data_IF_126464926757
#
_entry.id   IF_126464926757
#
_cell.length_a   1.000
_cell.length_b   1.000
_cell.length_c   1.000
_cell.angle_alpha   90.00
_cell.angle_beta   90.00
_cell.angle_gamma   90.00
#
_symmetry.space_group_name_H-M   'P 1'
#
loop_
_entity.id
_entity.type
_entity.pdbx_description
1 polymer ?
#
# COMPACT_ATOMS: atom_id res chain seq x y z
N UNK A 1 -2.12 6.50 23.64
CA UNK A 1 -2.38 5.71 22.36
C UNK A 1 -4.21 5.80 22.15
N UNK A 2 -4.23 6.10 20.70
CA UNK A 2 -5.64 6.21 20.59
C UNK A 2 -5.48 4.81 19.39
N UNK A 3 -5.36 3.73 19.79
CA UNK A 3 -5.85 2.30 19.51
C UNK A 3 -7.04 2.62 18.50
N UNK A 4 -6.46 3.17 17.09
CA UNK A 4 -7.41 3.07 15.41
C UNK A 4 -7.09 1.47 15.40
N UNK A 5 -7.81 0.55 16.25
CA UNK A 5 -8.16 -0.31 15.63
C UNK A 5 -8.54 -0.46 14.14
N UNK A 6 -7.76 -0.73 13.75
CA UNK A 6 -7.73 -1.37 12.20
C UNK A 6 -8.45 -2.31 11.94
N UNK A 7 -9.78 -2.55 11.85
CA UNK A 7 -10.58 -3.67 12.06
C UNK A 7 -10.25 -4.35 10.91
N UNK A 8 -9.38 -5.21 10.71
CA UNK A 8 -9.20 -6.07 9.56
C UNK A 8 -10.29 -7.07 9.52
N UNK A 9 -11.14 -6.96 8.86
CA UNK A 9 -12.15 -8.23 8.88
C UNK A 9 -12.06 -8.47 7.19
N UNK A 10 -12.14 -9.48 7.16
CA UNK A 10 -12.13 -10.38 6.39
C UNK A 10 -13.80 -10.77 6.86
N UNK A 11 -14.83 -9.85 5.67
CA UNK A 11 -16.39 -10.15 6.28
C UNK A 11 -16.93 -10.97 7.39
N UNK A 12 -17.06 -9.90 8.52
CA UNK A 12 -17.63 -10.65 8.98
C UNK A 12 -19.38 -11.01 8.29
N UNK A 13 -19.20 -12.00 8.71
CA UNK A 13 -21.04 -13.03 7.65
C UNK A 13 -21.86 -11.85 7.44
N UNK A 14 -22.02 -10.91 6.52
CA UNK A 14 -23.17 -10.09 6.58
C UNK A 14 -24.40 -10.60 6.26
N UNK A 15 -25.58 -10.89 7.21
CA UNK A 15 -26.33 -11.45 6.46
C UNK A 15 -26.89 -10.68 5.10
N UNK A 16 -26.77 -11.46 4.01
CA UNK A 16 -27.07 -10.37 2.59
C UNK A 16 -28.22 -9.73 2.46
N UNK A 17 -29.28 -9.55 3.28
CA UNK A 17 -30.41 -8.69 3.84
C UNK A 17 -30.05 -7.42 4.01
N UNK A 18 -28.89 -7.56 5.19
CA UNK A 18 -28.62 -6.53 5.60
C UNK A 18 -27.63 -5.49 4.31
N UNK A 19 -27.11 -5.92 4.52
CA UNK A 19 -26.31 -5.13 2.80
C UNK A 19 -27.16 -4.87 2.10
N UNK A 20 -28.44 -5.70 1.40
CA UNK A 20 -29.19 -4.67 0.37
C UNK A 20 -30.10 -3.62 1.63
N UNK A 21 -30.35 -3.56 2.55
CA UNK A 21 -30.93 -2.83 3.18
C UNK A 21 -30.09 -1.26 3.60
N UNK A 22 -28.71 -1.85 4.13
CA UNK A 22 -27.92 -0.84 3.92
C UNK A 22 -27.91 0.08 2.67
N UNK A 23 -27.51 -0.68 1.33
CA UNK A 23 -27.64 0.07 0.47
C UNK A 23 -29.23 1.12 0.47
N UNK A 24 -30.22 0.77 0.25
CA UNK A 24 -31.35 1.67 -0.13
C UNK A 24 -31.15 2.77 1.18
N UNK A 25 -30.94 2.62 2.30
CA UNK A 25 -30.63 3.48 3.46
C UNK A 25 -29.77 4.48 3.07
N UNK A 26 -28.60 4.42 2.37
CA UNK A 26 -27.54 4.63 2.00
C UNK A 26 -27.94 5.71 0.80
N UNK A 27 -28.66 4.96 -0.11
CA UNK A 27 -28.85 6.02 -1.34
C UNK A 27 -29.88 6.88 -0.76
N UNK A 28 -31.10 6.55 0.55
CA UNK A 28 -32.05 7.59 0.68
C UNK A 28 -31.43 8.93 1.41
N UNK A 29 -30.13 8.61 2.44
CA UNK A 29 -29.73 9.67 2.80
C UNK A 29 -28.81 10.65 2.39
N UNK A 30 -27.85 9.66 0.86
CA UNK A 30 -27.63 10.57 -0.25
C UNK A 30 -28.20 11.85 -0.97
N UNK A 31 -29.86 11.32 -0.83
CA UNK A 31 -30.90 11.92 -1.98
C UNK A 31 -31.33 13.18 -1.18
N UNK A 32 -31.49 12.90 0.35
CA UNK A 32 -32.15 13.99 1.11
C UNK A 32 -30.74 14.49 1.70
N UNK A 33 -30.32 14.43 2.82
CA UNK A 33 -29.13 14.76 3.56
C UNK A 33 -27.50 15.06 2.52
N UNK A 34 -27.74 14.99 1.53
CA UNK A 34 -26.06 15.16 0.98
C UNK A 34 -26.57 16.80 0.49
N UNK A 35 -27.55 17.01 0.12
CA UNK A 35 -27.80 18.64 -0.55
C UNK A 35 -27.84 19.57 0.10
N UNK A 36 -28.38 19.08 1.54
CA UNK A 36 -27.97 20.27 2.39
C UNK A 36 -26.36 20.16 3.01
N UNK A 37 -26.07 19.35 3.51
CA UNK A 37 -24.52 19.16 3.83
C UNK A 37 -23.60 19.53 2.84
N UNK A 38 -24.01 19.84 1.27
CA UNK A 38 -23.36 20.73 0.22
C UNK A 38 -23.18 21.77 -0.05
N UNK A 39 -24.13 22.40 0.27
CA UNK A 39 -24.77 23.56 0.61
C UNK A 39 -23.90 24.29 1.48
N UNK A 40 -23.76 23.51 2.88
CA UNK A 40 -23.57 23.92 3.94
C UNK A 40 -21.85 23.93 3.89
N UNK A 41 -21.23 22.71 3.19
CA UNK A 41 -20.06 22.63 3.10
C UNK A 41 -19.17 24.01 2.22
N UNK A 42 -20.21 24.01 0.91
CA UNK A 42 -19.57 25.85 -0.11
C UNK A 42 -19.77 26.71 0.86
N UNK A 43 -20.55 26.61 1.64
CA UNK A 43 -20.45 28.44 2.49
C UNK A 43 -19.46 28.57 3.89
N UNK A 44 -19.31 27.49 4.68
CA UNK A 44 -18.55 27.01 5.60
C UNK A 44 -17.04 26.96 4.79
N UNK A 45 -16.47 26.01 3.91
CA UNK A 45 -15.40 26.69 3.15
C UNK A 45 -15.01 28.31 2.69
N UNK A 46 -15.76 28.76 2.28
CA UNK A 46 -15.60 29.80 1.62
C UNK A 46 -15.62 31.11 2.94
N UNK A 47 -16.72 30.93 3.95
CA UNK A 47 -16.47 31.79 4.44
C UNK A 47 -15.05 31.68 5.92
N UNK A 48 -15.11 30.62 5.95
CA UNK A 48 -13.85 29.87 6.57
C UNK A 48 -12.13 30.20 6.36
N UNK A 49 -12.18 30.01 4.35
CA UNK A 49 -10.68 30.55 3.76
C UNK A 49 -10.90 30.38 2.66
N UNK A 50 -12.18 31.04 1.82
CA UNK A 50 -12.28 31.77 0.69
C UNK A 50 -12.21 31.20 -0.29
N UNK A 51 -11.90 31.15 -1.69
CA UNK A 51 -11.72 30.13 -2.67
C UNK A 51 -10.75 29.24 -2.40
N UNK A 52 -9.78 29.34 -1.76
CA UNK A 52 -9.03 27.99 -0.83
C UNK A 52 -9.65 27.00 -0.27
N UNK A 53 -10.26 27.13 0.30
CA UNK A 53 -11.53 26.54 1.60
C UNK A 53 -12.74 25.67 0.57
N UNK A 54 -12.96 26.83 0.09
CA UNK A 54 -14.06 26.19 -1.56
C UNK A 54 -13.42 24.89 -2.22
N UNK A 55 -11.72 25.24 -2.43
CA UNK A 55 -11.32 24.09 -3.53
C UNK A 55 -11.02 23.07 -2.43
N UNK A 56 -10.28 22.75 -1.24
CA UNK A 56 -10.55 21.62 -0.03
C UNK A 56 -11.33 21.00 -0.12
N UNK A 57 -12.19 21.82 0.03
CA UNK A 57 -13.75 21.08 0.11
C UNK A 57 -14.12 20.12 -1.22
N UNK A 58 -14.56 20.83 -2.15
CA UNK A 58 -14.75 20.44 -3.55
C UNK A 58 -13.04 19.12 -4.43
N UNK A 59 -12.27 19.37 -3.73
CA UNK A 59 -11.06 18.21 -3.79
C UNK A 59 -11.59 16.94 -2.92
N UNK A 60 -11.62 17.13 -2.06
CA UNK A 60 -12.48 16.06 -0.85
C UNK A 60 -13.79 15.16 -1.55
N UNK A 61 -14.61 16.12 -2.26
CA UNK A 61 -16.21 15.71 -2.41
C UNK A 61 -15.75 14.38 -4.02
N UNK A 62 -14.90 15.11 -4.75
CA UNK A 62 -14.25 14.87 -5.74
C UNK A 62 -13.36 13.48 -5.66
N UNK A 63 -12.47 13.35 -5.06
CA UNK A 63 -11.74 12.03 -4.16
C UNK A 63 -12.88 11.26 -3.72
N UNK A 64 -14.08 11.61 -3.07
CA UNK A 64 -15.23 10.44 -2.40
C UNK A 64 -15.83 9.94 -3.95
N UNK A 65 -16.09 10.95 -4.60
CA UNK A 65 -16.81 10.19 -6.07
C UNK A 65 -16.11 9.40 -6.73
N UNK A 66 -14.72 9.77 -6.85
CA UNK A 66 -13.77 8.67 -7.75
C UNK A 66 -13.60 7.45 -6.62
N UNK A 67 -13.93 7.50 -5.89
CA UNK A 67 -13.60 5.96 -4.87
C UNK A 67 -15.71 5.14 -5.09
N UNK A 68 -16.34 6.01 -5.09
CA UNK A 68 -17.84 5.49 -5.09
C UNK A 68 -17.73 4.93 -7.00
N UNK A 69 -16.88 5.59 -7.95
CA UNK A 69 -17.05 5.48 -8.99
C UNK A 69 -16.44 3.58 -9.37
N UNK A 70 -15.20 4.12 -8.63
CA UNK A 70 -14.53 2.64 -8.27
C UNK A 70 -14.74 1.44 -8.18
N UNK A 71 -16.06 1.09 -7.21
CA UNK A 71 -16.65 0.31 -6.66
C UNK A 71 -17.93 0.04 -7.21
N UNK A 72 -18.56 0.97 -7.51
CA UNK A 72 -20.02 1.41 -8.54
C UNK A 72 -19.60 0.21 -10.04
N UNK A 73 -18.49 0.71 -10.60
CA UNK A 73 -18.07 0.60 -12.13
C UNK A 73 -16.98 -0.47 -11.81
N UNK A 74 -16.58 -0.97 -11.00
CA UNK A 74 -15.33 -2.26 -11.25
C UNK A 74 -15.48 -3.26 -11.97
N UNK A 75 -16.53 -3.56 -12.46
CA UNK A 75 -16.95 -4.69 -13.54
C UNK A 75 -16.68 -4.36 -14.71
N UNK A 76 -17.03 -3.23 -15.26
CA UNK A 76 -17.10 -2.58 -16.38
C UNK A 76 -15.91 -1.86 -16.26
N UNK A 77 -14.97 -1.21 -15.56
CA UNK A 77 -13.44 -0.56 -15.47
C UNK A 77 -12.62 -2.00 -15.70
N UNK A 78 -12.74 -2.90 -15.16
CA UNK A 78 -12.17 -4.25 -14.88
C UNK A 78 -12.16 -4.92 -16.24
N UNK A 79 -13.07 -5.10 -17.27
CA UNK A 79 -13.12 -5.52 -18.46
C UNK A 79 -12.66 -4.53 -19.88
N UNK A 80 -12.77 -3.20 -19.44
CA UNK A 80 -12.45 -2.45 -20.89
C UNK A 80 -10.86 -1.48 -20.48
N UNK A 81 -10.52 -1.51 -19.38
CA UNK A 81 -9.62 -0.66 -19.07
C UNK A 81 -8.18 -1.35 -18.77
N UNK A 82 -8.43 -2.33 -18.56
CA UNK A 82 -7.05 -3.83 -17.69
C UNK A 82 -7.12 -5.36 -18.63
N UNK A 83 -5.82 -5.63 -19.16
CA UNK A 83 -5.76 -6.25 -19.69
C UNK A 83 -5.99 -7.80 -18.70
N UNK A 84 -6.42 -9.18 -19.42
CA UNK A 84 -6.16 -10.06 -18.32
C UNK A 84 -4.79 -9.99 -17.46
N UNK A 85 -4.72 -10.23 -15.90
CA UNK A 85 -3.99 -10.22 -15.08
C UNK A 85 -4.05 -8.60 -14.64
N UNK A 86 -4.18 -7.92 -14.93
CA UNK A 86 -4.18 -6.38 -14.27
C UNK A 86 -4.83 -6.08 -13.14
N UNK A 87 -4.15 -5.16 -12.13
CA UNK A 87 -4.66 -5.04 -10.80
C UNK A 87 -6.30 -4.70 -10.95
N UNK A 88 -6.85 -4.84 -9.90
CA UNK A 88 -8.49 -4.90 -9.91
C UNK A 88 -8.76 -3.60 -9.66
N UNK A 89 -9.50 -2.90 -10.25
CA UNK A 89 -10.59 -2.06 -9.58
C UNK A 89 -11.83 -2.23 -9.11
N UNK A 90 -12.02 -1.35 -8.02
CA UNK A 90 -13.06 -2.04 -7.04
C UNK A 90 -12.71 -2.05 -5.78
N UNK A 91 -11.50 -1.34 -5.34
CA UNK A 91 -11.42 -1.57 -4.09
C UNK A 91 -12.10 -0.06 -3.37
N UNK A 92 -12.52 -0.49 -1.84
CA UNK A 92 -14.05 0.98 -1.71
C UNK A 92 -12.87 1.94 -1.08
N UNK A 93 -11.43 1.94 -0.15
CA UNK A 93 -10.83 2.96 0.40
C UNK A 93 -10.14 3.67 -1.49
N UNK A 94 -9.83 2.85 -2.47
CA UNK A 94 -9.49 3.55 -3.66
C UNK A 94 -9.99 4.01 -4.46
N UNK A 95 -9.03 5.36 -5.57
CA UNK A 95 -9.77 6.21 -6.33
C UNK A 95 -9.76 5.19 -7.41
N UNK A 96 -10.37 5.63 -8.73
CA UNK A 96 -10.35 5.13 -10.42
C UNK A 96 -9.26 5.54 -10.77
N UNK A 97 -8.48 6.83 -10.45
CA UNK A 97 -7.44 7.44 -10.57
C UNK A 97 -6.14 6.53 -10.17
N UNK A 98 -6.02 6.44 -8.62
CA UNK A 98 -4.80 5.39 -8.14
C UNK A 98 -5.13 4.14 -8.77
N UNK A 99 -5.86 3.15 -8.66
CA UNK A 99 -6.09 2.14 -9.56
C UNK A 99 -5.70 2.15 -11.32
N UNK A 100 -6.19 3.02 -11.89
CA UNK A 100 -5.56 3.42 -13.22
C UNK A 100 -4.13 3.35 -13.20
N UNK A 101 -3.62 4.20 -11.83
CA UNK A 101 -2.19 4.80 -12.08
C UNK A 101 -1.21 3.47 -11.87
N UNK A 102 -1.47 2.44 -10.83
CA UNK A 102 -1.28 1.21 -10.68
C UNK A 102 -0.84 -0.05 -12.10
N UNK A 103 -1.65 -0.11 -12.93
CA UNK A 103 -1.82 -0.63 -13.95
C UNK A 103 -1.36 0.03 -15.08
N UNK A 104 -1.03 1.21 -14.72
CA UNK A 104 0.26 1.76 -15.73
C UNK A 104 1.45 1.50 -15.25
N UNK A 105 1.77 1.71 -14.14
CA UNK A 105 2.84 1.23 -13.68
C UNK A 105 3.48 -0.59 -13.85
N UNK A 106 2.12 -0.92 -13.45
CA UNK A 106 2.11 -2.39 -14.31
C UNK A 106 2.14 -2.89 -15.67
N UNK A 107 2.26 -1.45 -17.13
CA UNK A 107 2.07 -1.91 -18.21
C UNK A 107 0.88 -2.95 -18.47
N UNK A 108 -0.37 -2.98 -17.09
CA UNK A 108 -1.69 -3.78 -17.75
C UNK A 108 -2.85 -3.01 -18.80
N UNK A 109 -2.67 -1.84 -18.77
CA UNK A 109 -3.72 -1.15 -19.12
C UNK A 109 -3.81 -1.80 -20.65
N UNK A 110 -5.19 -1.72 -21.05
CA UNK A 110 -5.42 -1.64 -22.67
C UNK A 110 -5.45 -0.39 -23.22
N UNK A 111 -5.38 -0.35 -24.33
CA UNK A 111 -5.12 1.04 -25.64
C UNK A 111 -6.60 1.99 -24.59
N UNK A 112 -7.59 1.63 -24.37
CA UNK A 112 -8.81 2.49 -23.71
C UNK A 112 -7.93 2.77 -22.50
N UNK A 113 -7.79 1.93 -21.71
CA UNK A 113 -7.31 2.49 -20.36
C UNK A 113 -5.67 3.62 -20.50
N UNK A 114 -5.03 3.48 -21.71
CA UNK A 114 -4.40 4.36 -21.84
C UNK A 114 -4.49 5.74 -22.42
N UNK A 115 -5.61 5.25 -23.03
CA UNK A 115 -6.04 7.16 -23.61
C UNK A 115 -7.26 7.42 -22.37
N UNK A 116 -7.49 6.95 -21.29
CA UNK A 116 -7.87 7.38 -20.19
C UNK A 116 -6.89 7.92 -19.88
N UNK A 117 -5.77 7.27 -19.31
CA UNK A 117 -4.61 7.71 -18.55
C UNK A 117 -3.68 9.13 -18.75
N UNK A 118 -3.98 9.13 -20.23
CA UNK A 118 -3.44 10.08 -20.95
C UNK A 118 -4.36 11.25 -21.14
N UNK A 119 -5.33 11.14 -20.98
CA UNK A 119 -6.26 12.44 -20.80
C UNK A 119 -6.54 12.86 -19.25
N UNK A 120 -5.90 12.09 -17.91
CA UNK A 120 -6.00 12.55 -16.91
C UNK A 120 -4.40 13.62 -16.98
N UNK A 121 -3.76 12.35 -17.82
CA UNK A 121 -2.03 13.19 -17.67
C UNK A 121 -2.01 14.45 -18.53
N UNK A 122 -3.02 14.90 -19.44
CA UNK A 122 -3.07 16.02 -19.67
C UNK A 122 -3.84 17.71 -18.83
N UNK A 123 -4.96 16.97 -18.03
CA UNK A 123 -5.12 17.75 -16.97
C UNK A 123 -4.54 17.94 -15.93
N UNK A 124 -3.54 17.07 -15.66
CA UNK A 124 -2.61 17.14 -14.45
C UNK A 124 -1.45 16.24 -14.78
N UNK A 125 -0.09 16.65 -14.79
CA UNK A 125 1.28 15.73 -15.24
C UNK A 125 1.11 14.77 -13.90
N UNK A 126 1.12 13.53 -14.85
CA UNK A 126 1.44 12.38 -14.22
C UNK A 126 0.58 12.14 -12.93
N UNK A 127 -0.81 12.71 -13.77
CA UNK A 127 -1.80 12.35 -12.34
C UNK A 127 -2.53 11.14 -12.33
N UNK A 128 -2.58 9.83 -12.32
CA UNK A 128 -2.90 8.61 -12.23
C UNK A 128 -1.52 8.28 -11.41
N UNK A 129 -0.38 8.66 -11.58
CA UNK A 129 1.09 7.62 -11.02
C UNK A 129 0.94 8.83 -9.26
N UNK A 130 0.43 9.99 -9.54
CA UNK A 130 0.84 10.97 -8.69
C UNK A 130 -0.42 10.70 -7.34
N UNK A 131 -1.57 10.23 -8.17
CA UNK A 131 -2.25 9.43 -7.23
C UNK A 131 -2.47 7.89 -6.85
N UNK A 132 -1.45 7.42 -7.19
CA UNK A 132 -1.24 5.82 -6.25
C UNK A 132 -1.64 6.39 -4.67
N UNK A 133 -2.73 5.92 -4.06
CA UNK A 133 -2.30 5.93 -2.30
C UNK A 133 -1.73 4.13 -2.02
N UNK A 134 -0.76 4.63 -0.80
CA UNK A 134 -0.17 3.23 -0.88
C UNK A 134 -0.70 2.79 0.65
N UNK A 135 -1.82 3.72 1.64
CA UNK A 135 -2.29 3.42 2.65
C UNK A 135 -3.95 2.81 2.76
N UNK A 136 -4.42 2.59 1.44
CA UNK A 136 -5.74 1.57 1.30
C UNK A 136 -5.74 0.04 1.68
N UNK A 137 -6.78 -0.47 2.00
CA UNK A 137 -6.66 -1.47 2.41
C UNK A 137 -6.20 -2.65 1.49
N UNK A 138 -5.21 -3.37 1.51
CA UNK A 138 -4.59 -4.39 0.26
C UNK A 138 -5.32 -5.04 -0.21
N UNK A 139 -5.80 -5.13 -1.65
CA UNK A 139 -6.34 -6.36 -2.40
C UNK A 139 -6.03 -7.54 -2.67
N UNK A 140 -6.47 -8.17 -3.05
CA UNK A 140 -5.67 -9.66 -3.34
C UNK A 140 -4.68 -9.48 -4.48
N UNK A 141 -4.64 -8.28 -5.07
CA UNK A 141 -3.31 -8.37 -5.68
C UNK A 141 -2.22 -8.04 -5.36
N UNK A 142 -2.31 -7.59 -3.67
CA UNK A 142 -0.96 -6.55 -3.21
C UNK A 142 -0.69 -7.88 -2.08
N UNK A 143 0.92 -8.35 -2.02
CA UNK A 143 1.06 -9.26 -0.68
C UNK A 143 1.65 -8.22 -0.26
N UNK A 144 1.16 -7.80 1.03
CA UNK A 144 1.60 -6.76 1.75
C UNK A 144 2.19 -7.33 3.18
N UNK A 145 3.72 -6.96 3.15
CA UNK A 145 4.80 -7.30 3.79
C UNK A 145 5.74 -6.62 5.22
N UNK A 146 5.87 -6.81 5.85
CA UNK A 146 6.42 -6.12 7.00
C UNK A 146 8.06 -6.18 6.88
N UNK A 147 9.00 -5.47 6.81
CA UNK A 147 9.94 -5.80 6.81
C UNK A 147 11.02 -4.62 8.06
N UNK A 148 11.96 -5.56 8.98
CA UNK A 148 12.60 -4.99 10.16
C UNK A 148 13.34 -4.59 9.28
N UNK A 149 14.36 -2.90 9.14
CA UNK A 149 15.34 -2.74 8.87
C UNK A 149 16.63 -2.44 9.72
N UNK A 150 17.47 -3.36 9.47
CA UNK A 150 18.54 -2.97 10.59
C UNK A 150 20.33 -2.96 9.17
N UNK A 151 20.78 -1.87 9.82
CA UNK A 151 22.35 -1.10 9.28
C UNK A 151 22.71 -0.92 10.54
N UNK A 152 24.51 -2.09 10.14
CA UNK A 152 25.42 -1.34 10.95
C UNK A 152 26.60 -1.14 9.76
N UNK A 153 27.36 -0.06 10.05
CA UNK A 153 28.74 -0.01 9.10
C UNK A 153 27.98 0.59 8.14
N UNK A 154 26.91 1.13 7.65
CA UNK A 154 26.31 1.60 6.05
C UNK A 154 26.39 -0.01 5.22
N UNK A 155 26.28 -1.16 5.94
CA UNK A 155 25.58 -2.55 5.77
C UNK A 155 24.30 -2.77 5.99
N UNK A 156 23.42 -3.45 5.25
CA UNK A 156 21.95 -3.43 5.54
C UNK A 156 21.87 -4.92 5.64
N UNK A 157 21.36 -5.66 6.76
CA UNK A 157 21.03 -6.85 7.15
C UNK A 157 20.08 -7.81 6.42
N UNK A 158 20.62 -8.47 5.66
CA UNK A 158 19.83 -9.68 4.83
C UNK A 158 20.20 -11.21 5.14
N UNK A 159 19.64 -12.04 4.71
CA UNK A 159 19.51 -13.81 4.45
C UNK A 159 20.15 -13.46 3.23
N UNK A 160 20.60 -14.83 2.88
CA UNK A 160 20.49 -15.37 1.71
C UNK A 160 20.33 -16.75 1.57
N UNK A 161 19.28 -17.32 1.25
CA UNK A 161 18.28 -18.56 1.46
C UNK A 161 19.52 -19.38 0.67
N UNK A 162 19.43 -20.88 1.18
CA UNK A 162 20.27 -21.60 0.62
C UNK A 162 19.27 -22.42 -0.78
N UNK A 163 20.43 -22.44 -1.58
CA UNK A 163 20.04 -22.46 -3.45
C UNK A 163 19.32 -21.15 -4.18
N UNK A 164 19.20 -20.03 -3.61
CA UNK A 164 19.04 -18.90 -4.09
C UNK A 164 19.84 -17.71 -4.33
N UNK A 165 19.78 -17.00 -5.45
CA UNK A 165 20.47 -15.84 -5.54
C UNK A 165 20.12 -14.23 -5.35
N UNK A 166 19.16 -14.46 -5.11
CA UNK A 166 18.37 -13.67 -4.14
C UNK A 166 18.37 -13.10 -2.57
N UNK A 167 18.70 -11.93 -2.41
CA UNK A 167 18.38 -11.83 -0.83
C UNK A 167 17.47 -11.49 -0.36
N UNK A 168 17.65 -11.70 0.84
CA UNK A 168 15.78 -11.13 1.60
C UNK A 168 15.91 -10.60 2.86
N UNK A 169 15.30 -9.56 2.90
CA UNK A 169 15.29 -8.65 4.09
C UNK A 169 14.70 -8.87 5.35
N UNK A 170 15.02 -9.37 6.03
CA UNK A 170 13.93 -9.63 7.66
C UNK A 170 13.00 -9.02 7.56
N UNK A 171 11.99 -10.02 7.71
CA UNK A 171 10.04 -9.52 7.71
C UNK A 171 9.47 -10.68 7.97
N UNK A 172 8.23 -10.05 7.65
CA UNK A 172 6.56 -11.20 8.01
C UNK A 172 5.62 -10.80 7.02
N UNK A 173 4.84 -11.71 7.06
CA UNK A 173 3.80 -11.67 6.29
C UNK A 173 2.92 -11.26 7.14
N UNK A 174 1.99 -9.68 6.60
CA UNK A 174 1.30 -9.09 7.55
C UNK A 174 0.19 -10.26 8.11
N UNK A 175 -0.49 -9.71 9.63
CA UNK A 175 -1.33 -11.05 10.10
C UNK A 175 -2.69 -9.40 10.36
N UNK A 176 -3.97 -10.36 9.77
CA UNK A 176 -4.98 -9.60 9.81
C UNK A 176 -5.32 -9.33 11.82
N UNK A 177 -5.63 -8.23 12.11
CA UNK A 177 -5.68 -7.63 13.67
C UNK A 177 -4.75 -8.05 14.75
N UNK A 178 -3.35 -7.86 13.99
CA UNK A 178 -2.22 -7.44 15.10
C UNK A 178 -1.17 -6.50 14.15
N UNK A 179 -1.01 -5.93 15.41
CA UNK A 179 -0.16 -4.87 14.96
C UNK A 179 1.11 -5.12 14.41
N UNK A 180 1.63 -4.35 13.17
CA UNK A 180 2.62 -4.58 12.67
C UNK A 180 4.15 -4.28 13.45
N UNK A 181 3.71 -4.03 14.69
CA UNK A 181 5.37 -4.12 15.81
C UNK A 181 5.23 -5.41 16.15
N UNK A 182 4.12 -5.92 16.57
CA UNK A 182 4.22 -7.21 17.85
C UNK A 182 3.95 -8.94 16.07
N UNK A 183 3.76 -8.51 15.63
CA UNK A 183 3.69 -9.25 14.24
C UNK A 183 5.29 -9.28 13.99
N UNK A 184 5.90 -8.60 13.50
CA UNK A 184 7.97 -8.49 13.45
C UNK A 184 8.40 -8.56 14.88
N UNK A 185 7.90 -8.27 15.98
CA UNK A 185 8.58 -8.69 17.15
C UNK A 185 8.75 -10.47 17.30
N UNK A 186 7.42 -10.65 17.10
CA UNK A 186 7.22 -12.32 17.17
C UNK A 186 8.01 -12.78 16.17
N UNK A 187 7.76 -12.72 14.55
CA UNK A 187 8.83 -13.46 13.48
C UNK A 187 10.07 -13.52 13.71
N UNK A 188 10.90 -12.41 14.11
CA UNK A 188 11.91 -12.14 13.71
C UNK A 188 12.73 -12.97 15.41
N UNK A 189 12.06 -12.92 16.88
CA UNK A 189 12.44 -13.72 17.64
C UNK A 189 12.30 -15.09 17.02
N UNK A 190 11.53 -15.75 16.55
CA UNK A 190 11.47 -16.97 16.09
C UNK A 190 12.55 -17.13 15.32
N UNK A 191 12.67 -16.75 13.56
CA UNK A 191 13.32 -16.56 12.68
C UNK A 191 14.94 -16.16 13.31
N UNK A 192 15.27 -15.27 14.06
CA UNK A 192 16.60 -14.57 14.07
C UNK A 192 17.10 -14.76 15.53
N UNK A 193 16.51 -15.04 16.50
CA UNK A 193 16.49 -15.37 17.82
C UNK A 193 17.01 -14.53 18.78
N UNK A 194 16.01 -13.17 18.28
CA UNK A 194 17.20 -11.61 19.08
C UNK A 194 15.22 -11.47 19.12
N UNK A 195 15.13 -10.40 20.15
CA UNK A 195 13.76 -9.62 20.50
C UNK A 195 14.27 -8.30 20.51
N UNK A 196 13.35 -7.65 19.56
CA UNK A 196 12.96 -6.37 18.71
C UNK A 196 12.70 -5.70 20.11
N UNK A 197 13.00 -4.30 20.60
CA UNK A 197 12.26 -3.42 21.35
C UNK A 197 11.41 -2.22 21.08
N UNK A 198 10.33 -2.91 21.70
CA UNK A 198 9.17 -2.00 20.72
C UNK A 198 8.92 -1.11 21.38
N UNK A 199 9.70 -0.21 21.86
CA UNK A 199 9.86 1.28 22.37
C UNK A 199 10.42 1.92 21.26
N UNK A 200 11.60 1.15 20.70
CA UNK A 200 12.17 1.86 19.48
C UNK A 200 11.69 1.93 18.27
N UNK A 201 10.91 1.33 18.06
CA UNK A 201 10.24 1.09 16.35
C UNK A 201 10.08 2.47 15.97
N UNK A 202 10.63 2.51 15.17
CA UNK A 202 10.49 3.89 13.77
C UNK A 202 10.26 3.69 12.30
N UNK A 203 8.82 4.19 12.15
CA UNK A 203 8.69 3.98 10.69
C UNK A 203 9.28 4.67 9.71
N UNK A 204 9.86 3.94 8.34
CA UNK A 204 10.76 4.00 7.63
C UNK A 204 9.70 4.88 6.13
N UNK A 205 8.85 3.93 5.78
CA UNK A 205 7.96 3.95 4.46
C UNK A 205 7.37 2.71 3.94
N UNK A 206 6.33 2.92 2.87
CA UNK A 206 5.87 1.55 2.07
C UNK A 206 6.29 2.06 1.02
N UNK A 207 6.92 1.04 1.04
CA UNK A 207 7.21 0.25 -0.62
C UNK A 207 6.73 -0.42 -1.65
N UNK A 208 6.32 -0.26 -2.91
CA UNK A 208 5.51 -1.24 -3.67
C UNK A 208 5.98 -0.94 -4.97
N UNK A 209 6.02 -2.55 -5.19
CA UNK A 209 6.61 -2.87 -7.10
C UNK A 209 5.92 -4.35 -7.07
N UNK A 210 6.20 -4.38 -8.82
CA UNK A 210 5.88 -5.50 -9.09
C UNK A 210 6.59 -6.52 -8.69
N UNK A 211 6.05 -7.91 -8.40
CA UNK A 211 6.35 -9.30 -8.29
C UNK A 211 7.42 -9.73 -9.16
N UNK A 212 8.60 -10.14 -9.15
CA UNK A 212 9.57 -10.69 -10.03
C UNK A 212 9.38 -11.91 -11.05
N UNK A 213 9.25 -12.41 -11.74
CA UNK A 213 8.88 -13.32 -12.93
C UNK A 213 7.83 -13.68 -12.67
N UNK A 214 6.75 -13.10 -11.88
CA UNK A 214 5.38 -13.80 -11.77
C UNK A 214 4.44 -13.20 -12.97
N UNK A 215 3.42 -13.70 -13.07
CA UNK A 215 2.22 -13.08 -14.38
C UNK A 215 1.99 -11.88 -14.11
N UNK A 216 1.08 -11.30 -14.90
CA UNK A 216 0.80 -10.18 -14.89
C UNK A 216 -0.05 -9.48 -13.49
N UNK A 217 0.15 -8.51 -12.95
CA UNK A 217 -0.78 -7.79 -11.68
C UNK A 217 -0.33 -7.70 -10.69
N UNK A 218 0.15 -8.63 -10.30
CA UNK A 218 0.55 -8.97 -8.59
C UNK A 218 1.73 -7.67 -8.10
N UNK A 219 0.84 -6.99 -6.89
CA UNK A 219 2.61 -6.14 -6.22
C UNK A 219 2.92 -7.02 -4.93
N UNK A 220 3.55 -6.67 -4.81
CA UNK A 220 4.54 -6.32 -3.25
C UNK A 220 4.99 -5.19 -2.79
N UNK A 221 3.97 -5.10 -1.84
CA UNK A 221 4.33 -3.92 -0.53
C UNK A 221 5.09 -4.44 0.43
N UNK A 222 6.21 -2.99 0.93
CA UNK A 222 6.65 -3.44 2.20
C UNK A 222 6.17 -2.62 3.01
N UNK A 223 5.82 -2.97 4.35
CA UNK A 223 6.01 -1.35 5.38
C UNK A 223 6.83 -1.81 6.10
N UNK A 224 8.54 -0.62 6.50
CA UNK A 224 9.50 -0.87 7.21
C UNK A 224 9.62 -0.30 8.12
N UNK A 225 9.84 -0.72 8.93
CA UNK A 225 10.41 0.26 10.52
C UNK A 225 12.01 0.15 10.58
N UNK A 226 12.79 0.79 11.75
CA UNK A 226 13.60 0.22 12.40
C UNK A 226 13.39 -0.08 13.59
N UNK A 227 14.05 -0.57 14.43
CA UNK A 227 14.18 -0.85 16.02
C UNK A 227 15.51 -1.65 16.33
N UNK A 228 15.95 -0.99 17.57
CA UNK A 228 17.01 -1.74 18.47
C UNK A 228 16.54 -3.06 18.63
N UNK A 229 17.56 -4.15 18.84
CA UNK A 229 17.61 -5.60 19.61
C UNK A 229 18.34 -5.87 20.47
N UNK A 230 18.37 -7.13 21.16
CA UNK A 230 18.93 -7.80 22.03
C UNK A 230 19.30 -9.19 21.68
N UNK A 231 19.93 -9.53 22.37
CA UNK A 231 20.34 -10.99 22.19
C UNK A 231 21.01 -11.45 20.89
N UNK A 232 21.76 -12.53 20.75
CA UNK A 232 22.41 -13.05 19.68
C UNK A 232 22.03 -13.38 18.63
N UNK A 233 22.01 -12.63 17.43
CA UNK A 233 21.87 -13.09 15.89
C UNK A 233 22.06 -14.32 15.65
N UNK A 234 21.19 -15.05 15.36
CA UNK A 234 21.22 -16.34 14.57
C UNK A 234 20.19 -17.03 13.59
N UNK A 235 20.37 -17.51 12.28
CA UNK A 235 19.52 -18.15 11.75
C UNK A 235 19.56 -19.38 11.65
N UNK A 236 18.34 -20.49 11.67
CA UNK A 236 18.43 -21.59 10.83
C UNK A 236 19.77 -21.82 9.92
N UNK A 237 20.76 -22.58 10.08
CA UNK A 237 21.76 -23.07 8.79
C UNK A 237 21.28 -23.48 7.89
N UNK A 238 20.02 -24.31 8.15
CA UNK A 238 19.61 -25.59 7.20
C UNK A 238 18.13 -24.08 5.79
N UNK A 239 18.64 -22.84 6.32
CA UNK A 239 17.21 -21.61 5.49
C UNK A 239 18.31 -20.78 4.75
N UNK A 240 19.18 -20.50 5.40
CA UNK A 240 20.17 -19.99 4.67
C UNK A 240 21.54 -19.29 5.36
N UNK A 241 22.12 -18.25 4.96
CA UNK A 241 22.92 -17.65 6.31
C UNK A 241 22.44 -16.04 6.09
N UNK A 242 23.45 -15.11 7.36
CA UNK A 242 23.38 -14.06 7.37
C UNK A 242 24.11 -13.08 6.43
N UNK A 243 23.90 -12.41 5.46
CA UNK A 243 24.88 -11.53 4.93
C UNK A 243 24.01 -9.84 5.03
N UNK A 244 25.66 -8.94 5.36
CA UNK A 244 25.17 -7.38 5.36
C UNK A 244 26.19 -7.22 3.43
N UNK A 245 25.03 -6.34 3.19
CA UNK A 245 24.86 -6.32 1.70
C UNK A 245 25.11 -4.44 1.88
N UNK A 246 25.89 -4.16 0.97
CA UNK A 246 26.23 -2.49 0.51
C UNK A 246 25.31 -2.63 -0.64
N UNK A 247 25.12 -1.26 -0.86
CA UNK A 247 24.00 -0.46 -2.29
C UNK A 247 24.51 -1.26 -3.73
N UNK A 248 25.58 -1.68 -4.14
CA UNK A 248 25.76 -2.31 -4.79
C UNK A 248 25.02 -3.49 -5.04
N UNK A 249 25.01 -4.57 -4.14
CA UNK A 249 24.31 -5.76 -3.87
C UNK A 249 23.05 -5.54 -4.19
N UNK A 250 22.11 -4.53 -3.84
CA UNK A 250 20.81 -3.81 -4.82
C UNK A 250 20.24 -5.16 -6.11
N UNK A 251 21.63 -5.34 -7.19
CA UNK A 251 21.05 -5.84 -8.18
C UNK A 251 20.58 -7.29 -7.83
N UNK A 252 20.78 -7.61 -7.14
CA UNK A 252 19.92 -9.41 -6.39
C UNK A 252 19.20 -8.78 -5.57
N UNK A 253 18.73 -8.16 -5.02
CA UNK A 253 17.80 -7.68 -4.20
C UNK A 253 16.23 -7.51 -5.05
N UNK A 254 14.93 -8.14 -4.85
CA UNK A 254 13.40 -7.91 -5.25
C UNK A 254 13.32 -6.80 -5.77
N UNK A 255 12.19 -6.26 -7.11
CA UNK A 255 12.07 -5.29 -7.20
C UNK A 255 11.80 -3.99 -6.24
N UNK A 256 10.89 -5.12 -5.29
CA UNK A 256 10.44 -3.71 -4.03
C UNK A 256 11.63 -3.47 -2.79
N UNK A 257 12.57 -4.57 -2.61
CA UNK A 257 13.49 -4.38 -2.10
C UNK A 257 14.88 -3.12 -2.51
N UNK A 258 14.41 -3.16 -3.85
CA UNK A 258 15.60 -2.15 -5.03
C UNK A 258 15.08 -0.74 -4.03
N UNK A 259 14.01 -0.47 -4.28
CA UNK A 259 13.42 0.67 -3.40
C UNK A 259 13.86 1.38 -2.66
N UNK A 260 14.05 0.30 -2.01
CA UNK A 260 14.17 0.09 -0.04
C UNK A 260 15.72 0.35 -0.09
N UNK A 261 16.72 0.03 -0.69
CA UNK A 261 18.14 0.65 -1.14
C UNK A 261 18.00 1.25 -1.65
N UNK A 262 17.23 2.05 -2.67
CA UNK A 262 17.49 3.10 -3.31
C UNK A 262 16.97 4.75 -2.05
N UNK A 263 16.37 4.58 -1.32
CA UNK A 263 15.63 5.09 -0.51
C UNK A 263 16.85 5.08 1.10
N UNK A 264 17.48 4.28 1.30
CA UNK A 264 18.53 4.25 2.29
C UNK A 264 19.48 4.42 1.67
N UNK A 265 19.76 4.51 1.22
CA UNK A 265 21.13 5.38 -0.01
C UNK A 265 21.18 6.77 0.03
N UNK A 266 19.77 7.22 -0.45
CA UNK A 266 19.09 9.26 -0.99
C UNK A 266 19.11 9.44 0.78
N UNK A 267 18.89 8.45 1.85
CA UNK A 267 19.30 8.86 3.08
C UNK A 267 20.88 9.05 3.86
N UNK A 268 21.79 8.74 2.83
CA UNK A 268 22.59 8.50 3.47
C UNK A 268 23.02 7.18 4.53
N UNK A 269 22.32 6.29 4.59
CA UNK A 269 22.20 4.99 5.22
C UNK A 269 23.24 4.10 4.63
N UNK A 270 23.33 3.55 3.78
CA UNK A 270 24.10 3.37 2.43
C UNK A 270 25.08 3.62 1.91
N UNK A 271 26.18 2.76 1.26
CA UNK A 271 26.76 3.50 0.67
C UNK A 271 27.54 2.55 -0.80
#
# INVERSE_FOLDING_TARGET
MILKKQIYKVDKKVNPLIGILLFFISIFLLIFTLPLGFIYGIFHGLFKKGVVGLGEYLLEIAISIDQLGNVGMQHLLNVLWIKKGGYKFGNRDETISSALGRNNKLGTLTKFGMAIDKLLDFLDKNHSLNSIDYYIEPSKEILDQLVWVHIVDQKLLATRPIGETRYVLPGAQKAPDISDVMVLTKEIKEGWKISLDISSFEYIGVFEARVDGKGPGILVRKTCYFSEYSGDMSIDPELGEIVWLKYQDRKNASEVDKLIFDFLKDSDLLI
#
